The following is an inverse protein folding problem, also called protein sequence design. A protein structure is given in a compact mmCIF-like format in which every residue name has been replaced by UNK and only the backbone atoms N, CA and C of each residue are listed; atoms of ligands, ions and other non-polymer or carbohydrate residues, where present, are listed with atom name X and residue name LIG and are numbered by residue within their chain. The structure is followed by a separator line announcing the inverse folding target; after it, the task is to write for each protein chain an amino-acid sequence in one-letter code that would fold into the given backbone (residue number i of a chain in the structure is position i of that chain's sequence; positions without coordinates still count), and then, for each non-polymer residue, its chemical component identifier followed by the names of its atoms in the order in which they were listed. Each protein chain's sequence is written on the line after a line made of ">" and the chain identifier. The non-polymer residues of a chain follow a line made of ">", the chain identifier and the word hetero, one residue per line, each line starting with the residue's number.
data_IF_684174765262
#
_entry.id   IF_684174765262
#
_cell.length_a   1.000
_cell.length_b   1.000
_cell.length_c   1.000
_cell.angle_alpha   90.00
_cell.angle_beta   90.00
_cell.angle_gamma   90.00
#
_symmetry.space_group_name_H-M   'P 1'
#
loop_
_entity.id
_entity.type
_entity.pdbx_description
1 polymer ?
#
# COMPACT_ATOMS: atom_id res chain seq x y z
N UNK A 1 36.73 -6.50 -16.72
CA UNK A 1 36.04 -7.83 -16.16
C UNK A 1 34.84 -7.54 -15.04
N UNK A 2 34.46 -6.06 -14.66
CA UNK A 2 33.20 -6.19 -14.29
C UNK A 2 32.28 -6.01 -15.15
N UNK A 3 32.09 -5.78 -16.32
CA UNK A 3 31.25 -5.16 -17.61
C UNK A 3 30.80 -6.74 -17.82
N UNK A 4 31.45 -7.88 -18.16
CA UNK A 4 31.07 -9.22 -18.76
C UNK A 4 30.36 -9.91 -17.27
N UNK A 5 30.83 -9.41 -15.69
CA UNK A 5 29.93 -10.26 -15.03
C UNK A 5 28.46 -9.50 -15.07
N UNK A 6 28.35 -8.40 -14.98
CA UNK A 6 27.19 -7.84 -15.23
C UNK A 6 25.72 -7.97 -16.24
N UNK A 7 26.91 -8.59 -17.31
CA UNK A 7 26.06 -9.23 -18.68
C UNK A 7 25.69 -10.27 -18.09
N UNK A 8 26.37 -11.27 -17.71
CA UNK A 8 26.09 -13.08 -17.31
C UNK A 8 25.11 -12.46 -16.32
N UNK A 9 24.78 -11.86 -15.18
CA UNK A 9 23.84 -11.73 -14.08
C UNK A 9 22.77 -11.48 -14.58
N UNK A 10 22.45 -10.30 -15.80
CA UNK A 10 21.29 -10.11 -16.70
C UNK A 10 20.76 -11.49 -17.27
N UNK A 11 21.66 -11.94 -18.00
CA UNK A 11 20.96 -12.89 -18.67
C UNK A 11 20.57 -13.47 -17.78
N UNK A 12 20.80 -14.36 -16.50
CA UNK A 12 21.01 -15.12 -15.76
C UNK A 12 19.38 -15.05 -15.42
N UNK A 13 18.72 -13.46 -15.56
CA UNK A 13 17.99 -13.08 -14.69
C UNK A 13 16.72 -13.07 -15.81
N UNK A 14 17.01 -12.90 -17.24
CA UNK A 14 15.96 -13.12 -17.98
C UNK A 14 16.06 -14.60 -18.42
N UNK A 15 16.97 -15.37 -17.83
CA UNK A 15 16.04 -16.81 -18.37
C UNK A 15 15.46 -17.35 -17.09
N UNK A 16 15.85 -16.50 -16.04
CA UNK A 16 15.00 -17.49 -15.03
C UNK A 16 13.26 -17.44 -15.15
N UNK A 17 13.23 -18.67 -14.40
CA UNK A 17 11.71 -19.21 -14.48
C UNK A 17 10.91 -18.09 -13.47
N UNK A 18 9.43 -17.88 -13.91
CA UNK A 18 8.71 -17.16 -13.44
C UNK A 18 8.09 -17.58 -12.72
N UNK A 19 7.66 -18.78 -12.15
CA UNK A 19 6.37 -19.29 -11.31
C UNK A 19 7.71 -20.74 -11.06
N UNK A 20 7.48 -21.13 -9.71
CA UNK A 20 7.78 -22.28 -8.94
C UNK A 20 8.74 -22.19 -8.80
N UNK A 21 9.85 -23.44 -7.69
CA UNK A 21 11.13 -23.48 -7.43
C UNK A 21 12.31 -22.46 -7.95
N UNK A 22 12.64 -21.63 -6.89
CA UNK A 22 13.76 -21.01 -6.99
C UNK A 22 13.61 -19.85 -8.81
N UNK A 23 11.76 -19.40 -8.73
CA UNK A 23 11.88 -18.35 -9.87
C UNK A 23 11.72 -16.97 -9.34
N UNK A 24 11.34 -15.93 -10.14
CA UNK A 24 11.52 -14.49 -9.74
C UNK A 24 10.28 -14.57 -8.55
N UNK A 25 8.86 -15.21 -8.93
CA UNK A 25 8.24 -15.16 -7.68
C UNK A 25 8.54 -14.85 -6.56
N UNK A 26 9.89 -16.12 -5.83
CA UNK A 26 10.22 -15.64 -4.54
C UNK A 26 11.35 -14.74 -4.33
N UNK A 27 11.85 -14.10 -5.36
CA UNK A 27 12.40 -12.46 -5.07
C UNK A 27 10.91 -11.93 -5.31
N UNK A 28 10.01 -11.74 -6.15
CA UNK A 28 9.42 -10.81 -5.71
C UNK A 28 8.16 -10.47 -4.19
N UNK A 29 8.40 -12.41 -3.40
CA UNK A 29 8.03 -12.42 -2.29
C UNK A 29 8.52 -11.46 -1.24
N UNK A 30 10.02 -11.65 -1.37
CA UNK A 30 10.82 -10.63 -0.20
C UNK A 30 11.22 -9.14 -0.55
N UNK A 31 10.78 -8.96 -1.86
CA UNK A 31 10.21 -7.32 -1.93
C UNK A 31 8.93 -6.94 -1.68
N UNK A 32 8.19 -7.49 -1.75
CA UNK A 32 6.73 -7.37 -1.16
C UNK A 32 6.72 -7.58 0.47
N UNK A 33 7.53 -8.21 0.68
CA UNK A 33 7.54 -8.07 2.29
C UNK A 33 8.48 -7.28 2.84
N UNK A 34 9.39 -6.73 2.18
CA UNK A 34 10.43 -5.50 2.52
C UNK A 34 9.17 -4.61 2.53
N UNK A 35 8.84 -4.60 1.20
CA UNK A 35 8.06 -3.04 1.19
C UNK A 35 6.78 -2.71 1.98
N UNK A 36 6.23 -4.19 2.08
CA UNK A 36 5.06 -4.37 3.37
C UNK A 36 5.33 -3.77 4.80
N UNK A 37 6.90 -4.34 5.36
CA UNK A 37 7.28 -3.72 6.50
C UNK A 37 7.17 -2.52 6.45
N UNK A 38 7.65 -1.87 5.73
CA UNK A 38 8.44 -0.32 5.42
C UNK A 38 7.07 0.32 5.12
N UNK A 39 5.88 0.12 4.52
CA UNK A 39 4.30 0.69 4.56
C UNK A 39 3.64 0.44 5.73
N UNK A 40 3.57 -0.67 6.40
CA UNK A 40 3.23 -0.62 7.91
C UNK A 40 4.00 -0.26 8.96
N UNK A 41 4.85 -0.15 9.17
CA UNK A 41 5.81 0.98 10.01
C UNK A 41 5.08 2.60 9.76
N UNK A 42 5.42 3.04 8.67
CA UNK A 42 5.10 3.98 7.90
C UNK A 42 3.63 4.42 8.22
N UNK A 43 2.20 3.58 8.19
CA UNK A 43 0.84 3.69 8.68
C UNK A 43 1.05 3.83 10.26
N UNK A 44 1.97 3.64 10.92
CA UNK A 44 1.84 3.14 12.21
C UNK A 44 2.33 4.63 12.75
N UNK A 45 3.53 5.01 12.07
CA UNK A 45 4.13 6.17 12.52
C UNK A 45 3.10 7.52 11.95
N UNK A 46 2.81 7.40 11.21
CA UNK A 46 1.69 8.86 11.01
C UNK A 46 0.51 8.43 12.37
N UNK A 47 0.10 7.21 12.30
CA UNK A 47 -1.44 7.02 13.33
C UNK A 47 -0.91 7.56 14.78
N UNK A 48 0.42 7.13 15.30
CA UNK A 48 0.91 7.99 16.38
C UNK A 48 1.18 9.41 16.22
N UNK A 49 1.56 10.01 14.94
CA UNK A 49 1.52 11.39 14.86
C UNK A 49 0.45 12.02 14.80
N UNK A 50 -0.77 11.56 14.29
CA UNK A 50 -2.14 12.23 14.30
C UNK A 50 -2.60 12.31 15.97
N UNK A 51 -2.41 11.06 16.51
CA UNK A 51 -2.99 10.56 17.83
C UNK A 51 -2.27 11.94 18.94
N UNK A 52 -0.97 11.98 18.72
CA UNK A 52 0.01 12.66 19.68
C UNK A 52 -0.20 14.24 19.47
N UNK A 53 -0.71 14.75 17.95
CA UNK A 53 -1.12 15.91 17.46
C UNK A 53 -2.58 16.60 18.32
N UNK A 54 -3.49 15.76 17.90
CA UNK A 54 -4.59 15.47 18.20
C UNK A 54 -4.08 15.94 20.52
N UNK A 55 -4.08 14.80 20.86
CA UNK A 55 -4.02 15.10 22.19
C UNK A 55 -2.90 16.37 22.35
N UNK A 56 -2.27 17.25 21.79
CA UNK A 56 -0.97 18.37 21.90
C UNK A 56 -2.21 19.50 21.73
N UNK A 57 -3.10 19.60 20.94
CA UNK A 57 -4.31 20.63 20.85
C UNK A 57 -5.24 20.97 22.20
N UNK A 58 -5.91 19.29 22.59
CA UNK A 58 -6.72 19.39 23.35
C UNK A 58 -6.20 19.83 25.21
N UNK A 59 -4.94 19.08 25.08
CA UNK A 59 -4.49 19.50 26.54
C UNK A 59 -3.18 20.73 26.31
N UNK A 60 -3.72 21.27 25.38
CA UNK A 60 -2.11 22.86 25.06
C UNK A 60 -0.87 21.94 25.56
N UNK A 61 -0.67 21.21 25.41
CA UNK A 61 0.69 20.34 25.41
C UNK A 61 1.70 20.57 24.01
N UNK A 62 2.69 20.51 24.44
CA UNK A 62 4.17 20.10 23.54
C UNK A 62 4.20 19.40 23.18
N UNK A 63 4.27 17.79 23.64
CA UNK A 63 4.70 16.96 23.90
C UNK A 63 5.37 16.04 22.35
N UNK A 64 6.33 15.95 21.95
CA UNK A 64 7.35 15.60 20.58
C UNK A 64 6.73 16.70 19.86
N UNK A 65 6.43 18.25 20.02
CA UNK A 65 5.93 18.83 18.85
C UNK A 65 7.22 19.16 17.90
N UNK A 66 8.21 18.83 17.74
CA UNK A 66 9.59 19.21 17.29
C UNK A 66 9.14 18.24 15.85
N UNK A 67 9.00 17.05 16.36
CA UNK A 67 8.81 15.47 15.34
C UNK A 67 7.56 16.05 14.87
N UNK A 68 6.22 15.85 15.70
CA UNK A 68 4.81 15.39 15.22
C UNK A 68 4.10 17.26 15.62
N UNK A 69 4.43 18.27 14.79
CA UNK A 69 3.78 19.54 14.74
C UNK A 69 2.68 19.58 14.51
N UNK A 70 1.63 20.49 14.80
CA UNK A 70 0.36 21.25 14.53
C UNK A 70 0.38 22.50 14.81
N UNK A 71 -0.28 23.20 14.24
CA UNK A 71 -0.36 24.54 14.26
C UNK A 71 -1.09 25.91 12.94
N UNK A 72 -0.98 27.15 13.27
CA UNK A 72 -1.48 28.14 12.43
C UNK A 72 -0.50 28.45 10.98
N UNK A 73 0.75 27.91 11.40
CA UNK A 73 2.04 28.55 10.94
C UNK A 73 2.56 26.95 10.08
N UNK A 74 3.46 26.96 9.05
CA UNK A 74 4.49 25.55 8.74
C UNK A 74 5.10 26.30 7.57
N UNK A 75 6.22 25.66 7.63
CA UNK A 75 7.62 25.61 6.51
C UNK A 75 7.00 24.53 5.73
N UNK A 76 6.38 25.16 4.44
CA UNK A 76 6.10 24.21 3.26
C UNK A 76 6.80 24.52 2.23
N UNK A 77 8.24 23.56 1.94
CA UNK A 77 8.83 23.83 0.81
C UNK A 77 9.76 25.04 0.97
N UNK A 78 10.00 25.49 1.75
CA UNK A 78 10.97 26.46 1.94
C UNK A 78 10.15 27.62 1.75
N UNK A 79 9.14 27.80 2.11
CA UNK A 79 8.22 28.97 2.55
C UNK A 79 7.52 28.53 3.41
N UNK A 80 7.40 30.19 4.58
CA UNK A 80 6.43 30.14 5.19
C UNK A 80 4.91 30.02 5.01
N UNK A 81 4.30 29.24 5.40
CA UNK A 81 2.75 29.80 5.13
C UNK A 81 2.18 29.81 6.38
N UNK A 82 1.15 30.75 6.83
CA UNK A 82 0.65 31.38 7.89
C UNK A 82 -0.96 31.59 7.54
N UNK A 83 -1.87 30.60 8.34
CA UNK A 83 -3.17 31.27 7.95
C UNK A 83 -4.18 30.46 9.45
N UNK A 84 -4.51 31.96 9.80
CA UNK A 84 -4.75 31.56 11.35
C UNK A 84 -6.66 30.87 11.37
N UNK A 85 -6.99 30.59 10.08
CA UNK A 85 -8.52 29.91 10.13
C UNK A 85 -7.90 28.22 9.81
N UNK A 86 -7.12 28.38 9.26
CA UNK A 86 -6.65 26.85 9.28
C UNK A 86 -5.38 26.02 9.87
N UNK A 87 -5.44 24.94 10.47
CA UNK A 87 -4.54 24.38 11.64
C UNK A 87 -3.51 23.33 9.82
N UNK A 88 -2.30 23.12 10.45
CA UNK A 88 -1.46 22.31 9.55
C UNK A 88 -0.44 21.44 10.78
N UNK A 89 -0.28 20.55 9.98
CA UNK A 89 0.74 19.31 10.39
C UNK A 89 2.12 19.22 9.79
N UNK A 90 2.90 18.88 10.32
CA UNK A 90 4.19 18.30 9.66
C UNK A 90 5.03 17.21 10.64
N UNK A 91 5.05 16.33 9.62
CA UNK A 91 5.58 14.98 10.39
C UNK A 91 6.82 14.74 10.36
N UNK A 92 7.81 14.98 11.34
CA UNK A 92 9.33 14.47 10.50
C UNK A 92 9.46 13.07 10.65
N UNK A 93 10.63 12.53 9.68
CA UNK A 93 11.06 11.21 10.07
C UNK A 93 11.63 10.77 11.14
N UNK A 94 11.65 9.44 11.84
CA UNK A 94 12.17 9.58 13.27
C UNK A 94 13.73 9.81 13.32
N UNK A 95 14.18 10.84 14.00
CA UNK A 95 15.48 11.27 14.10
C UNK A 95 16.39 12.05 13.15
N UNK A 96 15.51 12.95 12.32
CA UNK A 96 16.28 13.00 11.69
C UNK A 96 15.16 14.99 11.46
N UNK A 97 15.70 15.46 10.79
CA UNK A 97 14.76 17.19 10.46
C UNK A 97 14.30 16.77 8.88
N UNK A 98 14.30 15.71 8.13
CA UNK A 98 13.50 16.04 7.33
C UNK A 98 12.22 15.42 7.42
N UNK A 99 11.46 16.22 6.46
CA UNK A 99 9.78 16.46 6.86
C UNK A 99 9.37 15.21 6.32
N UNK A 100 8.67 14.47 6.58
CA UNK A 100 8.11 12.99 5.95
C UNK A 100 6.88 13.26 5.15
N UNK A 101 5.94 13.96 6.01
CA UNK A 101 4.29 14.30 5.64
C UNK A 101 3.73 15.53 6.26
N UNK A 102 3.33 16.43 5.21
CA UNK A 102 2.77 17.87 5.69
C UNK A 102 1.59 18.06 4.87
N UNK A 103 0.49 18.68 5.63
CA UNK A 103 -0.87 18.78 5.33
C UNK A 103 -1.81 20.12 6.03
N UNK A 104 -2.51 19.85 5.58
CA UNK A 104 -4.16 20.70 6.59
C UNK A 104 -4.30 19.67 7.38
N UNK A 105 -4.65 19.99 8.75
CA UNK A 105 -4.85 19.42 9.96
C UNK A 105 -6.36 19.20 9.61
N UNK A 106 -6.90 18.00 8.95
CA UNK A 106 -8.31 17.73 9.18
C UNK A 106 -8.69 16.71 9.37
N UNK A 107 -10.04 15.78 9.79
CA UNK A 107 -10.70 14.70 9.47
C UNK A 107 -10.59 14.14 8.07
N UNK A 108 -10.69 14.75 7.13
CA UNK A 108 -10.50 13.94 6.08
C UNK A 108 -8.84 13.55 5.42
N UNK A 109 -8.09 14.49 5.68
CA UNK A 109 -6.49 14.24 5.65
C UNK A 109 -6.45 12.91 6.72
N UNK A 110 -7.00 12.76 7.73
CA UNK A 110 -6.33 11.87 8.70
C UNK A 110 -6.96 9.90 7.92
N UNK A 111 -8.38 10.72 8.00
CA UNK A 111 -9.25 9.34 7.05
C UNK A 111 -8.31 9.15 5.66
N UNK A 112 -7.73 9.84 5.28
CA UNK A 112 -7.24 9.73 3.80
C UNK A 112 -5.62 9.19 3.66
N UNK A 113 -5.32 9.59 4.94
CA UNK A 113 -4.01 8.60 5.17
C UNK A 113 -3.89 6.99 5.73
N UNK A 114 -5.06 6.85 6.30
CA UNK A 114 -5.40 5.70 7.32
C UNK A 114 -5.73 4.88 6.36
N UNK A 115 -6.64 5.37 5.64
CA UNK A 115 -7.45 4.48 4.41
C UNK A 115 -6.51 3.67 3.30
N UNK A 116 -5.53 5.00 2.46
CA UNK A 116 -4.91 4.48 1.65
C UNK A 116 -3.72 3.77 2.61
N UNK A 117 -3.00 4.28 3.22
CA UNK A 117 -2.03 3.35 4.44
C UNK A 117 -2.31 2.13 4.75
N UNK A 118 -3.28 1.63 4.77
CA UNK A 118 -3.83 0.48 5.13
C UNK A 118 -4.29 -0.03 3.94
N UNK A 119 -4.59 0.06 3.69
CA UNK A 119 -4.61 -0.28 1.39
C UNK A 119 -4.17 -0.98 1.41
N UNK A 120 -2.57 -0.03 1.06
CA UNK A 120 -1.19 -0.32 0.45
C UNK A 120 -0.56 -1.70 1.28
N UNK A 121 -1.04 -1.41 2.51
CA UNK A 121 -0.52 -2.67 3.29
C UNK A 121 -1.34 -3.92 3.00
N UNK A 122 -2.37 -4.13 3.30
CA UNK A 122 -2.80 -5.06 3.06
C UNK A 122 -2.61 -5.60 1.33
N UNK A 123 -2.87 -4.60 0.31
CA UNK A 123 -2.17 -4.96 -1.10
C UNK A 123 -0.70 -5.92 -1.16
N UNK A 124 0.43 -4.90 -0.35
CA UNK A 124 1.42 -5.53 -0.02
C UNK A 124 1.45 -7.08 0.55
N UNK A 125 1.15 -6.67 1.40
CA UNK A 125 0.95 -8.31 2.34
C UNK A 125 -0.14 -9.77 1.56
N UNK A 126 -0.60 -9.45 0.48
CA UNK A 126 -1.34 -10.41 0.13
C UNK A 126 -0.51 -10.36 -1.31
N UNK A 127 -0.11 -9.07 -2.24
CA UNK A 127 1.51 -9.52 -2.96
C UNK A 127 2.25 -10.43 -2.39
N UNK A 128 2.66 -10.03 -1.05
CA UNK A 128 3.90 -11.23 -0.67
C UNK A 128 3.00 -12.70 -0.63
N UNK A 129 2.08 -13.01 -0.06
CA UNK A 129 1.21 -14.01 0.53
C UNK A 129 0.88 -14.51 -1.12
N UNK A 130 0.64 -14.19 -2.43
CA UNK A 130 0.73 -14.98 -3.49
C UNK A 130 1.76 -15.36 -4.30
N UNK A 131 3.01 -14.23 -4.45
CA UNK A 131 4.51 -14.21 -4.71
C UNK A 131 4.87 -15.75 -4.10
N UNK A 132 4.87 -15.40 -2.67
CA UNK A 132 5.52 -17.11 -2.09
C UNK A 132 4.78 -18.27 -2.20
N UNK A 133 3.22 -18.03 -2.42
CA UNK A 133 2.63 -19.46 -2.51
C UNK A 133 3.09 -19.67 -4.31
N UNK A 134 2.87 -18.85 -5.11
CA UNK A 134 3.97 -19.00 -6.50
C UNK A 134 5.11 -19.16 -6.67
N UNK A 135 5.62 -19.00 -6.09
CA UNK A 135 7.07 -20.03 -6.07
C UNK A 135 7.11 -21.56 -5.43
N UNK A 136 6.43 -22.06 -4.93
CA UNK A 136 5.78 -23.59 -5.05
C UNK A 136 5.76 -24.22 -6.18
N UNK A 137 5.66 -25.43 -5.65
CA UNK A 137 5.89 -26.40 -7.26
C UNK A 137 4.22 -26.62 -7.35
N UNK A 138 3.63 -26.37 -6.36
CA UNK A 138 1.92 -26.87 -6.33
C UNK A 138 1.21 -25.02 -6.71
N UNK A 139 1.69 -24.89 -8.11
CA UNK A 139 0.98 -23.66 -8.46
C UNK A 139 -0.47 -23.67 -8.35
N UNK A 140 -1.52 -24.26 -8.60
CA UNK A 140 -2.74 -24.24 -8.54
C UNK A 140 -3.39 -24.42 -7.15
N UNK A 141 -3.12 -24.07 -5.91
CA UNK A 141 -3.55 -24.20 -4.87
C UNK A 141 -4.89 -23.60 -4.25
N UNK A 142 -5.49 -23.76 -3.23
CA UNK A 142 -6.61 -23.46 -2.45
C UNK A 142 -5.94 -22.45 -1.97
N UNK A 143 -4.78 -21.98 -1.36
CA UNK A 143 -4.09 -20.92 -1.05
C UNK A 143 -4.35 -19.56 -1.64
N UNK A 144 -3.45 -19.79 -2.72
CA UNK A 144 -3.71 -19.06 -3.90
C UNK A 144 -4.84 -18.40 -3.81
N UNK A 145 -5.85 -19.26 -4.52
CA UNK A 145 -7.20 -18.81 -4.64
C UNK A 145 -7.97 -17.56 -3.35
N UNK A 146 -7.98 -18.62 -2.10
CA UNK A 146 -7.68 -17.75 -1.07
C UNK A 146 -7.08 -16.24 -1.40
N UNK A 147 -5.90 -16.13 -1.25
CA UNK A 147 -5.58 -14.94 -1.21
C UNK A 147 -5.62 -13.81 -2.32
N UNK A 148 -5.56 -14.18 -3.57
CA UNK A 148 -6.29 -13.56 -4.47
C UNK A 148 -7.79 -12.76 -4.37
N UNK A 149 -8.52 -14.10 -3.74
CA UNK A 149 -9.94 -13.50 -4.03
C UNK A 149 -9.86 -12.57 -2.42
N UNK A 150 -9.37 -12.17 -1.30
CA UNK A 150 -8.99 -11.65 -0.50
C UNK A 150 -8.42 -10.19 -0.91
N UNK A 151 -7.92 -10.31 -2.12
CA UNK A 151 -7.09 -9.00 -2.62
C UNK A 151 -8.25 -8.49 -3.47
N UNK A 152 -8.86 -9.05 -4.32
CA UNK A 152 -9.58 -8.40 -4.94
C UNK A 152 -11.14 -7.79 -4.42
N UNK A 153 -11.10 -8.21 -2.97
CA UNK A 153 -12.44 -7.80 -1.97
C UNK A 153 -11.93 -6.68 -1.70
N UNK A 154 -10.61 -6.87 -0.85
CA UNK A 154 -10.30 -5.66 -0.64
C UNK A 154 -10.22 -4.54 -1.09
N UNK A 155 -9.94 -4.30 -2.51
CA UNK A 155 -9.85 -3.43 -3.24
C UNK A 155 -11.23 -2.58 -3.78
N UNK A 156 -12.27 -3.81 -3.89
CA UNK A 156 -13.81 -3.17 -4.16
C UNK A 156 -14.01 -2.72 -2.62
N UNK A 157 -14.06 -3.15 -1.78
CA UNK A 157 -13.73 -2.36 -0.26
C UNK A 157 -13.62 -1.29 -0.03
N UNK A 158 -12.02 -0.83 -0.45
CA UNK A 158 -11.18 0.05 -0.55
C UNK A 158 -12.14 1.03 -1.48
N UNK A 159 -12.15 1.33 -2.98
CA UNK A 159 -12.64 2.33 -3.79
C UNK A 159 -14.00 3.16 -2.93
N UNK A 160 -15.02 2.63 -2.73
CA UNK A 160 -16.21 3.08 -2.11
C UNK A 160 -15.63 4.04 -0.62
N UNK A 161 -15.07 3.16 -0.07
CA UNK A 161 -14.65 4.30 1.32
C UNK A 161 -13.20 5.48 0.45
N UNK A 162 -12.58 4.89 -0.33
CA UNK A 162 -11.62 6.70 -0.49
C UNK A 162 -12.20 7.24 -1.11
N UNK A 163 -13.55 7.27 -1.79
CA UNK A 163 -14.38 8.31 -2.72
C UNK A 163 -15.23 8.83 -1.64
N UNK A 164 -15.99 7.82 -0.53
CA UNK A 164 -16.84 9.13 0.71
C UNK A 164 -15.81 9.67 1.27
N UNK A 165 -14.58 9.45 1.80
CA UNK A 165 -13.34 10.22 2.15
C UNK A 165 -13.16 11.53 1.47
N UNK A 166 -13.02 11.46 -0.01
CA UNK A 166 -12.78 12.66 -0.63
C UNK A 166 -13.61 13.60 -0.69
N UNK A 167 -14.92 12.92 -0.93
CA UNK A 167 -16.21 13.27 -1.75
C UNK A 167 -17.07 14.32 -0.55
N UNK A 168 -17.23 13.22 0.60
CA UNK A 168 -18.14 13.64 1.86
C UNK A 168 -17.39 13.82 2.91
N UNK A 169 -16.52 13.64 3.40
CA UNK A 169 -15.38 14.07 4.46
C UNK A 169 -14.32 14.90 3.88
N UNK A 170 -13.54 15.08 2.77
CA UNK A 170 -12.85 16.37 2.63
C UNK A 170 -13.51 17.29 1.55
N UNK A 171 -15.17 17.22 1.51
CA UNK A 171 -16.23 18.13 0.45
C UNK A 171 -15.16 18.76 -0.62
N UNK A 172 -14.46 17.47 -0.99
CA UNK A 172 -13.60 18.21 -2.26
C UNK A 172 -14.19 17.40 -3.50
N UNK A 173 -14.61 18.33 -4.29
CA UNK A 173 -15.66 18.18 -5.74
C UNK A 173 -15.20 16.92 -6.22
N UNK A 174 -15.95 15.98 -7.41
CA UNK A 174 -15.42 14.84 -7.79
C UNK A 174 -14.61 15.57 -9.07
N UNK A 175 -13.07 15.19 -9.04
CA UNK A 175 -12.65 15.57 -10.30
C UNK A 175 -12.35 14.49 -10.94
N UNK A 176 -11.81 14.72 -12.03
CA UNK A 176 -11.16 13.76 -13.23
C UNK A 176 -10.10 12.56 -12.66
N UNK A 177 -9.14 13.50 -11.79
CA UNK A 177 -8.24 12.44 -11.40
C UNK A 177 -8.41 11.77 -10.17
N UNK A 178 -10.14 11.87 -9.26
CA UNK A 178 -10.39 10.70 -8.75
C UNK A 178 -11.04 9.80 -9.54
N UNK A 179 -12.01 10.10 -10.37
CA UNK A 179 -12.59 9.21 -11.48
C UNK A 179 -11.33 8.31 -11.89
N UNK A 180 -9.87 8.54 -12.60
CA UNK A 180 -9.08 8.26 -12.92
C UNK A 180 -8.02 6.98 -12.31
N UNK A 181 -8.16 7.67 -10.74
CA UNK A 181 -8.01 7.10 -9.35
C UNK A 181 -8.63 5.40 -9.22
N UNK A 182 -10.18 5.71 -9.19
CA UNK A 182 -10.85 4.96 -8.93
C UNK A 182 -11.14 4.00 -9.92
N UNK A 183 -10.92 4.18 -11.00
CA UNK A 183 -10.94 3.57 -12.24
C UNK A 183 -9.96 2.44 -12.37
N UNK A 184 -8.82 2.70 -12.40
CA UNK A 184 -7.33 1.83 -12.03
C UNK A 184 -7.34 1.02 -10.76
N UNK A 185 -8.30 1.40 -9.71
CA UNK A 185 -8.64 0.38 -8.57
C UNK A 185 -9.48 -0.69 -8.99
N UNK A 186 -10.37 -0.41 -9.76
CA UNK A 186 -11.57 -0.73 -10.10
C UNK A 186 -10.93 -2.19 -11.27
N UNK A 187 -10.18 -1.67 -12.09
CA UNK A 187 -9.44 -2.49 -13.26
C UNK A 187 -8.76 -3.65 -12.86
N UNK A 188 -7.87 -3.06 -11.69
CA UNK A 188 -7.11 -4.47 -11.59
C UNK A 188 -7.62 -4.96 -10.70
N UNK A 189 -9.09 -4.42 -9.38
CA UNK A 189 -9.59 -5.45 -8.93
C UNK A 189 -10.14 -6.87 -10.07
N UNK A 190 -10.81 -6.05 -10.95
CA UNK A 190 -11.36 -6.77 -11.93
C UNK A 190 -10.02 -8.13 -12.52
N UNK A 191 -9.20 -7.76 -13.14
CA UNK A 191 -7.98 -8.41 -13.57
C UNK A 191 -8.45 -9.62 -12.24
N UNK A 192 -7.61 -9.16 -11.11
CA UNK A 192 -7.50 -10.29 -10.03
C UNK A 192 -8.74 -10.91 -9.64
N UNK A 193 -9.57 -10.94 -9.84
CA UNK A 193 -11.09 -11.56 -9.90
C UNK A 193 -11.28 -12.53 -11.11
N UNK A 194 -10.50 -11.74 -12.49
CA UNK A 194 -10.62 -13.05 -13.45
C UNK A 194 -9.29 -13.72 -13.43
N UNK A 195 -8.22 -13.51 -12.45
CA UNK A 195 -7.09 -14.30 -12.18
C UNK A 195 -7.92 -15.51 -11.45
N UNK A 196 -8.13 -15.27 -10.37
CA UNK A 196 -8.82 -16.13 -9.55
C UNK A 196 -9.70 -17.24 -9.81
N UNK A 197 -10.62 -16.79 -11.19
CA UNK A 197 -11.49 -17.85 -11.73
C UNK A 197 -10.66 -18.69 -12.96
N UNK A 198 -9.56 -18.21 -13.13
CA UNK A 198 -8.28 -19.17 -13.88
C UNK A 198 -8.09 -20.16 -13.03
N UNK A 199 -7.62 -19.78 -11.93
CA UNK A 199 -7.08 -20.41 -10.82
C UNK A 199 -7.62 -21.63 -10.25
N UNK A 200 -9.09 -21.24 -10.15
CA UNK A 200 -10.09 -22.51 -9.59
C UNK A 200 -10.37 -22.80 -10.75
N UNK A 201 -10.39 -23.16 -12.30
CA UNK A 201 -10.69 -23.74 -13.07
C UNK A 201 -9.31 -24.66 -12.82
N UNK A 202 -7.95 -23.94 -13.08
CA UNK A 202 -6.71 -25.00 -13.10
C UNK A 202 -6.43 -25.66 -11.47
N UNK A 203 -6.64 -25.49 -10.35
CA UNK A 203 -7.21 -26.55 -9.61
C UNK A 203 -8.26 -27.45 -9.41
N UNK A 204 -9.19 -27.41 -9.97
CA UNK A 204 -10.22 -28.27 -10.04
C UNK A 204 -9.56 -29.41 -11.86
N UNK A 205 -8.96 -29.01 -12.43
CA UNK A 205 -8.93 -29.67 -13.50
C UNK A 205 -6.82 -30.97 -13.07
N UNK A 206 -6.64 -29.92 -12.02
CA UNK A 206 -5.34 -30.84 -11.66
C UNK A 206 -6.29 -31.67 -11.13
N UNK A 207 -7.01 -31.69 -9.38
CA UNK A 207 -7.80 -32.33 -9.24
C UNK A 207 -8.56 -33.86 -9.26
N UNK A 208 -8.96 -33.19 -10.66
CA UNK A 208 -9.50 -34.54 -11.60
C UNK A 208 -8.25 -35.25 -12.37
N UNK A 209 -7.34 -34.87 -12.40
CA UNK A 209 -6.53 -35.75 -13.10
C UNK A 209 -5.68 -36.49 -12.00
N UNK A 210 -5.63 -36.09 -10.63
CA UNK A 210 -4.92 -36.76 -9.68
C UNK A 210 -5.61 -38.24 -9.26
N UNK A 211 -7.15 -38.01 -9.42
CA UNK A 211 -8.35 -38.96 -9.36
C UNK A 211 -7.76 -40.00 -10.46
N UNK A 212 -7.38 -40.14 -11.42
CA UNK A 212 -7.47 -40.86 -12.73
C UNK A 212 -6.22 -41.73 -13.00
N UNK A 213 -5.21 -41.43 -11.66
CA UNK A 213 -3.78 -42.73 -11.61
C UNK A 213 -3.77 -42.89 -10.75
#
# INVERSE_FOLDING_TARGET
>A
YDKYLYICDIIKILNMKIIGKNSFAKYLSYLFLILFIFIAFHVIYEFIGFAITYINLKTNNNFLSETFYVGHSIDWGGKAVTNPNHLFFRFKYPFSDQQMLTGNYTLGTFFNHTIVGIFWSIFLFYGYKISKALSKEDIFSKEIIRFLKTLYISIFVFVPLYIINWVIISKTPFSGSLFFSSFTYIFIAIIAAFTTEFFKKGYKLQSENDLTI
#
